data_IF_301048193380
#
_entry.id   IF_301048193380
#
_cell.length_a   1.000
_cell.length_b   1.000
_cell.length_c   1.000
_cell.angle_alpha   90.00
_cell.angle_beta   90.00
_cell.angle_gamma   90.00
#
_symmetry.space_group_name_H-M   'P 1'
#
loop_
_entity.id
_entity.type
_entity.pdbx_description
1 polymer ?
#
# COMPACT_ATOMS: atom_id res chain seq x y z
N UNK A 1 35.68 -8.16 6.45
CA UNK A 1 36.02 -7.85 7.94
C UNK A 1 35.39 -6.12 7.57
N UNK A 2 34.38 -6.09 8.24
CA UNK A 2 33.11 -4.93 7.88
C UNK A 2 34.17 -3.66 8.84
N UNK A 3 34.55 -2.45 8.16
CA UNK A 3 34.94 -1.65 10.00
C UNK A 3 33.92 -1.96 10.43
N UNK A 4 34.19 -1.59 11.63
CA UNK A 4 33.34 -1.56 12.85
C UNK A 4 32.88 -0.37 13.28
N UNK A 5 31.79 0.71 12.82
CA UNK A 5 30.92 1.68 12.75
C UNK A 5 31.10 1.89 14.75
N UNK A 6 31.74 2.64 15.20
CA UNK A 6 31.75 3.04 16.63
C UNK A 6 30.64 3.73 16.76
N UNK A 7 29.82 3.39 17.43
CA UNK A 7 28.31 3.94 18.05
C UNK A 7 27.31 2.94 17.43
N UNK A 8 27.58 1.76 16.37
CA UNK A 8 26.17 0.88 16.02
C UNK A 8 25.19 0.39 17.25
N UNK A 9 24.50 0.41 17.21
CA UNK A 9 23.75 -0.20 18.55
C UNK A 9 23.53 -1.58 18.15
N UNK A 10 23.74 -2.31 19.60
CA UNK A 10 23.82 -3.51 19.76
C UNK A 10 22.91 -4.61 19.00
N UNK A 11 23.75 -5.44 18.35
CA UNK A 11 22.32 -6.34 17.32
C UNK A 11 20.98 -6.74 18.26
N UNK A 12 19.68 -6.29 17.40
CA UNK A 12 18.44 -6.81 17.79
C UNK A 12 17.53 -5.67 18.13
N UNK A 13 16.52 -5.39 17.89
CA UNK A 13 15.33 -4.31 18.65
C UNK A 13 15.57 -3.54 17.90
N UNK A 14 16.24 -3.25 16.78
CA UNK A 14 16.42 -1.79 15.72
C UNK A 14 15.67 -1.24 15.89
N UNK A 15 14.24 -1.64 15.68
CA UNK A 15 13.13 -0.58 15.64
C UNK A 15 12.96 0.18 16.96
N UNK A 16 13.49 0.41 17.92
CA UNK A 16 13.47 0.95 19.29
C UNK A 16 14.54 1.45 20.00
N UNK A 17 15.60 1.37 19.10
CA UNK A 17 17.18 1.51 19.34
C UNK A 17 17.81 2.04 18.75
N UNK A 18 17.65 2.39 17.66
CA UNK A 18 18.62 3.14 16.80
C UNK A 18 18.22 4.84 16.86
N UNK A 19 20.06 5.24 16.33
CA UNK A 19 19.79 6.57 16.67
C UNK A 19 19.01 7.56 15.43
N UNK A 20 19.12 6.87 14.29
CA UNK A 20 18.66 7.52 12.75
C UNK A 20 17.70 6.90 12.13
N UNK A 21 17.06 7.83 11.68
CA UNK A 21 16.14 7.60 10.52
C UNK A 21 16.33 5.89 9.40
N UNK A 22 18.26 6.12 9.08
CA UNK A 22 18.64 5.62 7.75
C UNK A 22 19.11 4.46 8.09
N UNK A 23 19.27 3.51 7.30
CA UNK A 23 20.15 2.45 7.63
C UNK A 23 19.68 1.06 7.57
N UNK A 24 20.06 -0.10 7.83
CA UNK A 24 19.33 -1.62 8.37
C UNK A 24 20.31 -2.01 9.26
N UNK A 25 19.98 -2.48 10.43
CA UNK A 25 20.73 -3.52 11.71
C UNK A 25 20.30 -4.74 11.66
N UNK A 26 21.51 -5.58 12.35
CA UNK A 26 21.41 -7.08 11.80
C UNK A 26 20.29 -7.41 13.17
N UNK A 27 19.37 -8.10 12.88
CA UNK A 27 18.27 -9.08 13.44
C UNK A 27 18.29 -10.51 13.68
N UNK A 28 17.71 -11.16 14.58
CA UNK A 28 17.52 -12.14 14.42
C UNK A 28 16.30 -12.39 13.53
N UNK A 29 15.70 -12.88 12.51
CA UNK A 29 15.01 -12.95 11.55
C UNK A 29 13.68 -13.22 12.02
N UNK A 30 13.35 -14.20 13.29
CA UNK A 30 12.17 -14.48 13.73
C UNK A 30 12.38 -13.98 15.34
N UNK A 31 12.62 -13.18 15.62
CA UNK A 31 12.45 -12.62 16.91
C UNK A 31 12.54 -10.90 16.63
N UNK A 32 12.61 -9.93 17.82
CA UNK A 32 12.83 -8.57 17.95
C UNK A 32 11.39 -7.60 17.50
N UNK A 33 11.30 -6.71 17.99
CA UNK A 33 10.06 -5.80 17.88
C UNK A 33 9.85 -5.72 15.63
N UNK A 34 8.59 -5.83 16.03
CA UNK A 34 7.84 -6.53 14.71
C UNK A 34 7.43 -4.58 14.48
N UNK A 35 7.98 -3.29 13.90
CA UNK A 35 7.56 -2.59 13.18
C UNK A 35 8.05 -3.25 11.17
N UNK A 36 7.11 -2.42 10.45
CA UNK A 36 7.25 -2.65 9.28
C UNK A 36 8.90 -2.59 8.70
N UNK A 37 9.57 -3.56 8.34
CA UNK A 37 10.98 -4.13 7.66
C UNK A 37 11.74 -2.63 8.69
N UNK A 38 11.48 -3.85 10.06
CA UNK A 38 12.10 -3.30 11.02
C UNK A 38 12.24 -1.27 11.23
N UNK A 39 12.06 -0.63 10.72
CA UNK A 39 12.12 0.82 11.14
C UNK A 39 11.80 1.21 12.54
N UNK A 40 12.25 2.30 12.66
CA UNK A 40 11.81 2.94 13.84
C UNK A 40 10.45 3.39 13.79
N UNK A 41 10.01 2.98 15.04
CA UNK A 41 8.74 3.17 15.44
C UNK A 41 9.01 4.90 16.76
N UNK A 42 8.54 5.32 15.91
CA UNK A 42 8.34 6.52 16.30
C UNK A 42 6.90 7.94 15.81
N UNK A 43 6.38 8.39 16.67
CA UNK A 43 5.38 9.86 16.13
C UNK A 43 6.40 10.90 15.58
N UNK A 44 7.44 10.95 15.82
CA UNK A 44 8.00 12.25 15.61
C UNK A 44 8.53 11.48 13.87
N UNK A 45 8.07 12.80 13.03
CA UNK A 45 7.75 12.68 11.43
C UNK A 45 9.11 13.86 11.09
N UNK A 46 9.69 14.62 12.05
CA UNK A 46 10.69 15.13 11.60
C UNK A 46 11.77 14.56 10.61
N UNK A 47 11.65 14.98 9.57
CA UNK A 47 12.69 14.33 8.82
C UNK A 47 12.59 12.81 7.87
N UNK A 48 11.50 12.55 8.29
CA UNK A 48 10.66 11.08 7.46
C UNK A 48 10.75 11.63 6.27
N UNK A 49 10.56 10.46 5.08
CA UNK A 49 10.60 10.67 3.55
C UNK A 49 9.09 10.07 3.47
N UNK A 50 8.86 8.71 3.89
CA UNK A 50 8.07 8.23 4.13
C UNK A 50 7.42 7.38 5.62
N UNK A 51 6.24 7.71 5.67
CA UNK A 51 5.35 7.36 7.15
C UNK A 51 4.71 6.20 6.78
N UNK A 52 4.93 4.85 7.22
CA UNK A 52 4.44 3.81 7.36
C UNK A 52 3.03 3.56 8.56
N UNK A 53 1.97 3.39 8.24
CA UNK A 53 1.04 3.64 9.36
C UNK A 53 -0.28 2.24 8.63
N UNK A 54 -0.60 1.98 10.04
CA UNK A 54 -1.93 1.51 9.55
C UNK A 54 -3.04 2.01 10.10
N UNK A 55 -4.13 1.58 9.58
CA UNK A 55 -5.85 1.69 9.46
C UNK A 55 -6.42 0.18 10.03
N UNK A 56 -6.61 0.02 10.60
CA UNK A 56 -7.14 -1.48 11.04
C UNK A 56 -8.70 -1.39 10.98
N UNK A 57 -9.36 -1.10 10.11
CA UNK A 57 -10.79 -1.13 9.31
C UNK A 57 -11.32 -2.49 8.76
N UNK A 58 -12.56 -2.65 9.43
CA UNK A 58 -13.19 -4.14 8.31
C UNK A 58 -14.61 -3.98 8.33
N UNK A 59 -14.73 -2.59 8.97
CA UNK A 59 -16.74 -2.99 9.56
C UNK A 59 -17.53 -2.14 7.76
N UNK A 60 -16.73 -1.86 6.44
CA UNK A 60 -17.04 -1.57 5.66
C UNK A 60 -16.92 -2.67 4.58
N UNK A 61 -16.76 -3.94 5.21
CA UNK A 61 -16.34 -5.14 3.91
C UNK A 61 -18.10 -5.81 4.05
N UNK A 62 -18.38 -6.36 2.17
CA UNK A 62 -19.50 -7.21 2.39
C UNK A 62 -19.66 -8.55 2.28
N UNK A 63 -18.64 -9.32 2.65
CA UNK A 63 -18.65 -10.89 2.91
C UNK A 63 -18.00 -11.29 4.05
N UNK A 64 -16.68 -11.02 4.16
CA UNK A 64 -15.83 -12.23 5.53
C UNK A 64 -14.99 -10.63 5.99
N UNK A 65 -15.30 -10.41 7.95
CA UNK A 65 -14.47 -9.33 8.01
C UNK A 65 -12.78 -10.41 8.34
N UNK A 66 -12.09 -9.33 8.91
CA UNK A 66 -10.88 -10.00 9.79
C UNK A 66 -9.51 -8.77 9.04
N UNK A 67 -9.88 -7.83 8.11
CA UNK A 67 -8.93 -7.11 7.74
C UNK A 67 -8.30 -6.18 8.75
N UNK A 68 -8.85 -6.11 9.68
CA UNK A 68 -8.39 -5.29 10.88
C UNK A 68 -7.47 -5.55 11.59
N UNK A 69 -7.11 -6.99 11.28
CA UNK A 69 -5.81 -7.47 11.81
C UNK A 69 -4.12 -7.17 10.59
N UNK A 70 -4.90 -7.32 9.41
CA UNK A 70 -3.86 -7.25 8.07
C UNK A 70 -2.45 -5.73 8.45
N UNK A 71 -2.81 -4.58 8.89
CA UNK A 71 -1.53 -3.91 9.02
C UNK A 71 -0.59 -4.66 10.35
N UNK A 72 -1.23 -5.56 11.39
CA UNK A 72 -0.05 -6.17 12.03
C UNK A 72 0.51 -7.58 10.99
N UNK A 73 -0.49 -8.20 10.48
CA UNK A 73 0.41 -8.91 9.76
C UNK A 73 1.47 -9.10 8.55
N UNK A 74 1.33 -7.61 8.26
CA UNK A 74 1.93 -7.33 7.39
C UNK A 74 3.33 -7.06 7.52
N UNK A 75 3.51 -6.41 9.09
CA UNK A 75 4.31 -6.07 9.65
C UNK A 75 5.01 -7.17 10.31
N UNK A 76 4.62 -8.24 10.60
CA UNK A 76 4.95 -9.33 11.01
C UNK A 76 5.58 -10.66 9.75
N UNK A 77 4.56 -10.18 8.51
CA UNK A 77 5.25 -11.02 7.58
C UNK A 77 6.82 -9.94 6.50
N UNK A 78 6.62 -8.69 7.58
CA UNK A 78 8.23 -8.21 6.40
C UNK A 78 9.68 -8.26 7.02
N UNK A 79 9.61 -9.63 7.99
CA UNK A 79 11.24 -10.33 8.78
C UNK A 79 12.37 -9.95 7.93
N UNK A 80 11.83 -11.05 6.93
CA UNK A 80 12.77 -11.83 5.50
C UNK A 80 13.14 -10.75 4.67
N UNK A 81 11.99 -9.43 4.57
CA UNK A 81 13.05 -8.14 3.83
C UNK A 81 13.56 -7.51 4.05
N UNK A 82 13.34 -7.44 5.76
CA UNK A 82 14.69 -6.31 6.34
C UNK A 82 16.15 -7.18 6.31
N UNK A 83 16.26 -8.51 6.34
CA UNK A 83 17.50 -9.15 6.48
C UNK A 83 18.87 -8.84 4.96
N UNK A 84 17.82 -8.49 4.02
CA UNK A 84 18.86 -8.65 2.47
C UNK A 84 18.07 -7.51 1.97
N UNK A 85 19.26 -6.93 1.08
CA UNK A 85 19.10 -6.10 -0.02
C UNK A 85 18.15 -6.62 -0.71
N UNK A 86 16.66 -5.60 -1.44
CA UNK A 86 15.48 -6.12 -1.69
C UNK A 86 15.91 -6.82 -3.21
N UNK A 87 15.24 -7.74 -3.83
CA UNK A 87 15.30 -8.32 -5.25
C UNK A 87 14.42 -7.59 -6.15
N UNK A 88 14.99 -7.52 -7.20
CA UNK A 88 15.79 -7.63 -8.09
C UNK A 88 16.91 -6.07 -7.90
N UNK A 89 16.44 -4.76 -7.18
CA UNK A 89 16.98 -4.06 -6.73
C UNK A 89 18.75 -3.60 -6.62
N UNK A 90 18.88 -4.77 -5.16
CA UNK A 90 20.41 -4.49 -5.31
C UNK A 90 21.12 -3.07 -4.31
N UNK A 91 20.11 -2.62 -4.07
CA UNK A 91 20.67 -1.68 -2.77
C UNK A 91 19.52 -1.54 -1.44
N UNK A 92 20.07 -1.17 -0.54
CA UNK A 92 19.22 -1.18 0.84
C UNK A 92 18.54 0.55 0.50
N UNK A 93 17.05 0.36 0.56
CA UNK A 93 16.67 1.34 0.32
C UNK A 93 16.39 2.69 1.10
N UNK A 94 16.75 1.88 2.54
CA UNK A 94 17.13 2.53 3.91
C UNK A 94 18.03 3.73 3.97
N UNK A 95 19.40 3.67 2.82
CA UNK A 95 20.80 4.38 2.71
C UNK A 95 20.11 5.85 2.54
N UNK A 96 19.38 5.81 1.65
CA UNK A 96 19.00 6.76 0.79
C UNK A 96 17.66 7.41 1.31
N UNK A 97 16.55 6.34 2.14
CA UNK A 97 15.14 7.32 2.50
C UNK A 97 14.90 6.92 3.92
N UNK A 98 14.60 7.64 4.29
CA UNK A 98 14.22 8.19 5.94
C UNK A 98 12.37 7.53 6.02
N UNK A 99 12.61 6.05 6.87
CA UNK A 99 11.26 5.99 6.90
C UNK A 99 10.89 5.11 8.16
N UNK A 100 9.54 5.65 8.80
CA UNK A 100 9.26 4.97 10.01
C UNK A 100 8.06 4.53 9.71
N UNK A 101 8.10 3.50 11.23
CA UNK A 101 6.23 3.27 10.91
C UNK A 101 5.89 3.66 12.71
N UNK A 102 4.67 4.32 12.06
CA UNK A 102 3.92 5.77 12.96
C UNK A 102 2.65 4.62 13.84
N UNK A 103 3.33 3.67 13.49
CA UNK A 103 1.88 2.72 14.74
C UNK A 103 0.67 2.92 13.69
N UNK A 104 -0.48 2.38 14.22
CA UNK A 104 -1.68 2.63 13.74
C UNK A 104 -2.51 4.13 13.82
N UNK A 105 -3.66 4.42 13.22
CA UNK A 105 -4.80 5.02 12.73
C UNK A 105 -5.29 4.58 14.16
N UNK A 106 -5.77 5.10 15.30
CA UNK A 106 -7.18 4.78 16.03
C UNK A 106 -8.14 5.03 15.74
N UNK A 107 -9.02 4.46 15.66
CA UNK A 107 -10.23 4.44 15.52
C UNK A 107 -11.31 4.11 16.41
N UNK A 108 -12.44 4.98 16.30
CA UNK A 108 -13.64 4.33 17.42
C UNK A 108 -14.76 3.64 16.77
N UNK A 109 -14.32 2.11 16.60
CA UNK A 109 -15.36 1.26 16.06
C UNK A 109 -16.47 1.25 16.55
N UNK A 110 -17.17 1.84 17.84
CA UNK A 110 -18.17 2.16 18.22
C UNK A 110 -19.03 3.13 17.75
N UNK A 111 -18.42 4.25 17.55
CA UNK A 111 -19.41 5.71 16.80
C UNK A 111 -18.22 5.05 15.41
N UNK A 112 -18.80 4.35 14.27
CA UNK A 112 -18.55 4.25 13.04
C UNK A 112 -18.68 5.43 12.25
N UNK A 113 -19.54 6.47 12.22
CA UNK A 113 -19.76 7.93 11.97
C UNK A 113 -18.43 8.22 11.73
N UNK A 114 -17.45 8.40 12.47
CA UNK A 114 -16.39 8.85 13.08
C UNK A 114 -15.26 8.94 12.21
N UNK A 115 -15.20 7.49 12.10
CA UNK A 115 -13.99 6.70 11.58
C UNK A 115 -13.68 7.49 9.98
N UNK A 116 -14.67 7.70 9.04
CA UNK A 116 -13.74 8.59 7.55
C UNK A 116 -13.19 10.16 8.43
N UNK A 117 -13.19 10.56 9.19
CA UNK A 117 -13.24 11.31 9.71
C UNK A 117 -11.48 11.38 10.43
N UNK A 118 -11.73 10.22 11.13
CA UNK A 118 -10.37 10.15 11.71
C UNK A 118 -9.34 10.02 10.93
N UNK A 119 -9.52 9.09 9.98
CA UNK A 119 -8.74 8.45 9.20
C UNK A 119 -8.49 9.84 7.87
N UNK A 120 -8.87 10.37 7.67
CA UNK A 120 -8.45 11.59 6.66
C UNK A 120 -7.66 12.36 8.03
N UNK A 121 -8.09 13.19 9.19
CA UNK A 121 -7.19 13.98 9.90
C UNK A 121 -6.20 13.31 10.58
N UNK A 122 -5.82 11.84 10.29
CA UNK A 122 -4.55 11.03 10.44
C UNK A 122 -3.71 11.08 9.12
N UNK A 123 -3.97 11.13 7.85
CA UNK A 123 -3.27 11.43 6.51
C UNK A 123 -2.80 12.84 6.69
N UNK A 124 -4.02 14.02 6.94
CA UNK A 124 -3.42 14.93 6.88
C UNK A 124 -2.43 15.21 8.25
N UNK A 125 -2.26 14.73 9.00
CA UNK A 125 -1.26 15.18 9.98
C UNK A 125 0.25 14.36 9.48
N UNK A 126 -0.21 13.38 8.78
CA UNK A 126 1.75 13.00 8.12
C UNK A 126 1.77 13.92 7.06
N UNK A 127 0.81 13.76 5.93
CA UNK A 127 0.93 14.89 4.90
C UNK A 127 1.29 16.12 4.86
N UNK A 128 1.17 16.42 6.44
CA UNK A 128 1.61 18.15 6.95
C UNK A 128 3.07 18.19 7.19
N UNK A 129 3.75 16.83 7.31
CA UNK A 129 5.06 16.98 7.31
C UNK A 129 5.80 16.68 6.16
N UNK A 130 5.12 16.65 5.33
CA UNK A 130 5.86 17.25 4.05
C UNK A 130 6.48 15.27 3.40
N UNK A 131 6.24 14.16 4.37
CA UNK A 131 6.42 12.46 3.92
C UNK A 131 5.40 11.93 3.33
N UNK A 132 5.46 10.85 2.42
CA UNK A 132 4.59 10.25 1.67
C UNK A 132 4.19 8.85 2.40
N UNK A 133 2.61 8.79 2.23
CA UNK A 133 2.46 7.53 2.67
C UNK A 133 2.56 6.29 2.68
N UNK A 134 3.03 5.57 3.20
CA UNK A 134 2.44 4.07 2.75
C UNK A 134 1.97 3.36 3.87
N UNK A 135 0.37 3.17 3.65
CA UNK A 135 -0.75 3.01 4.61
C UNK A 135 -1.39 1.23 4.28
N UNK A 136 -1.00 0.31 5.30
CA UNK A 136 -1.71 -1.01 5.59
C UNK A 136 -3.14 -0.53 5.82
N UNK A 137 -3.76 -1.52 4.85
CA UNK A 137 -5.56 -1.65 5.47
C UNK A 137 -5.71 -2.12 6.60
N UNK A 138 -6.31 -2.59 6.76
CA UNK A 138 -7.93 -3.54 6.62
C UNK A 138 -8.23 -3.00 5.49
N UNK A 139 -10.06 -2.94 5.50
CA UNK A 139 -10.80 -2.87 4.06
C UNK A 139 -10.73 -1.39 3.06
N UNK A 140 -10.81 -1.80 1.89
CA UNK A 140 -10.57 -1.50 0.71
C UNK A 140 -11.31 0.27 0.91
N UNK A 141 -12.06 0.58 1.87
CA UNK A 141 -12.75 1.57 2.09
C UNK A 141 -11.29 2.76 2.71
N UNK A 142 -10.75 2.39 3.62
CA UNK A 142 -9.85 3.31 4.39
C UNK A 142 -8.78 4.66 3.30
N UNK A 143 -9.17 4.32 1.89
CA UNK A 143 -8.55 4.37 0.85
C UNK A 143 -9.23 5.77 0.02
N UNK A 144 -10.17 6.16 0.52
CA UNK A 144 -11.30 7.68 0.61
C UNK A 144 -11.35 8.76 1.40
N UNK A 145 -11.17 7.87 2.74
CA UNK A 145 -10.36 9.08 2.96
C UNK A 145 -9.12 9.79 3.54
N UNK A 146 -8.44 8.79 3.00
CA UNK A 146 -7.16 9.11 2.48
C UNK A 146 -6.70 9.68 1.48
N UNK A 147 -7.33 9.65 0.39
CA UNK A 147 -7.75 10.36 -1.01
C UNK A 147 -8.08 11.09 -1.12
N UNK A 148 -9.23 11.70 0.14
CA UNK A 148 -9.51 13.05 0.35
C UNK A 148 -8.61 13.99 0.64
N UNK A 149 -7.73 13.31 1.76
CA UNK A 149 -6.63 14.18 2.52
C UNK A 149 -5.61 14.29 1.42
N UNK A 150 -4.96 13.30 0.27
CA UNK A 150 -4.00 13.55 -0.90
C UNK A 150 -4.56 14.32 -1.58
N UNK A 151 -5.83 14.88 -2.12
CA UNK A 151 -6.47 15.73 -3.13
C UNK A 151 -5.74 17.00 -2.54
N UNK A 152 -6.13 17.36 -1.16
CA UNK A 152 -6.01 18.88 -0.25
C UNK A 152 -4.49 19.20 -0.56
N UNK A 153 -3.50 18.06 -0.02
CA UNK A 153 -2.15 18.37 -0.41
C UNK A 153 -1.30 18.28 -1.44
N UNK A 154 -2.16 17.52 -2.89
CA UNK A 154 -1.62 17.73 -3.86
C UNK A 154 -2.17 18.06 -5.36
N UNK A 155 -3.38 18.71 -5.09
CA UNK A 155 -4.43 18.97 -5.60
C UNK A 155 -5.11 17.87 -6.05
N UNK A 156 -6.69 18.02 -6.67
CA UNK A 156 -7.44 17.24 -7.42
C UNK A 156 -7.81 17.57 -8.93
N UNK A 157 -7.86 16.96 -9.78
CA UNK A 157 -8.24 15.71 -9.64
C UNK A 157 -6.95 15.00 -9.39
N UNK A 158 -6.66 13.75 -9.18
CA UNK A 158 -5.25 12.71 -9.00
C UNK A 158 -5.39 11.63 -9.86
N UNK A 159 -4.65 11.26 -10.55
CA UNK A 159 -4.80 9.65 -10.99
C UNK A 159 -4.43 8.48 -10.27
N UNK A 160 -5.34 7.55 -10.24
CA UNK A 160 -5.68 6.59 -9.51
C UNK A 160 -4.82 5.30 -10.08
N UNK A 161 -4.09 4.40 -10.39
CA UNK A 161 -3.35 3.10 -9.69
C UNK A 161 -3.92 2.05 -8.58
N UNK A 162 -4.92 1.12 -9.32
CA UNK A 162 -5.74 0.53 -8.59
C UNK A 162 -5.54 -0.82 -8.91
N UNK A 163 -4.86 -2.07 -7.90
CA UNK A 163 -4.55 -3.15 -8.08
C UNK A 163 -5.84 -3.80 -7.23
N UNK A 164 -6.75 -4.48 -8.02
CA UNK A 164 -7.88 -5.44 -7.31
C UNK A 164 -8.68 -6.08 -8.28
N UNK A 165 -9.33 -6.85 -7.81
CA UNK A 165 -10.24 -7.85 -8.37
C UNK A 165 -11.70 -6.91 -9.20
N UNK A 166 -12.16 -6.13 -8.24
CA UNK A 166 -12.87 -5.31 -7.72
C UNK A 166 -13.27 -3.98 -8.55
N UNK A 167 -14.10 -3.22 -8.79
CA UNK A 167 -13.75 -1.93 -9.65
C UNK A 167 -14.12 -1.10 -8.16
N UNK A 168 -14.62 -1.34 -7.23
CA UNK A 168 -15.44 -0.53 -6.14
C UNK A 168 -16.01 0.89 -6.67
N UNK A 169 -16.32 0.86 -8.06
CA UNK A 169 -17.08 1.67 -8.42
C UNK A 169 -18.57 1.82 -8.51
N UNK A 170 -19.39 0.68 -7.41
CA UNK A 170 -20.70 0.03 -8.02
C UNK A 170 -21.32 1.33 -7.59
N UNK A 171 -22.76 2.18 -8.23
CA UNK A 171 -23.40 3.32 -7.59
C UNK A 171 -23.85 3.40 -6.63
N UNK A 172 -23.57 4.23 -5.53
CA UNK A 172 -23.86 4.33 -3.83
C UNK A 172 -24.06 6.03 -3.87
N UNK A 173 -25.55 6.46 -3.95
CA UNK A 173 -25.82 7.93 -3.90
C UNK A 173 -25.70 7.99 -2.56
N UNK A 174 -25.64 7.39 -1.66
CA UNK A 174 -25.77 7.84 -0.01
C UNK A 174 -24.58 8.06 0.59
N UNK A 175 -24.06 9.52 0.85
CA UNK A 175 -22.56 9.69 1.10
C UNK A 175 -22.02 9.13 1.92
N UNK A 176 -22.65 8.81 2.92
CA UNK A 176 -22.40 8.36 4.57
C UNK A 176 -22.38 7.21 5.07
N UNK A 177 -22.68 6.39 3.94
CA UNK A 177 -22.65 4.57 3.22
C UNK A 177 -20.82 4.04 3.59
N UNK A 178 -20.78 3.41 5.09
CA UNK A 178 -19.53 2.94 5.13
C UNK A 178 -19.33 1.64 3.77
N UNK A 179 -18.70 1.33 2.80
CA UNK A 179 -18.42 0.09 1.67
C UNK A 179 -17.56 0.30 1.24
N UNK A 180 -16.78 -0.67 0.88
CA UNK A 180 -15.65 -0.77 0.74
C UNK A 180 -15.98 -1.15 -0.90
N UNK A 181 -17.11 -1.29 -1.33
CA UNK A 181 -17.12 -1.63 -2.75
C UNK A 181 -17.52 0.11 -3.62
N UNK A 182 -18.14 0.81 -3.13
CA UNK A 182 -18.26 2.01 -3.31
C UNK A 182 -17.85 3.31 -3.65
N UNK A 183 -16.66 3.20 -2.75
CA UNK A 183 -15.72 4.38 -2.06
C UNK A 183 -15.15 4.96 -3.45
N UNK A 184 -14.78 4.13 -4.32
CA UNK A 184 -14.13 4.97 -5.87
C UNK A 184 -15.54 5.62 -6.54
N UNK A 185 -16.67 5.12 -6.74
CA UNK A 185 -17.63 6.14 -6.90
C UNK A 185 -17.90 7.07 -6.12
N UNK A 186 -18.02 6.89 -5.23
CA UNK A 186 -17.54 8.38 -4.95
C UNK A 186 -16.96 9.21 -4.74
N UNK A 187 -15.70 8.67 -4.83
CA UNK A 187 -14.28 9.26 -5.61
C UNK A 187 -14.20 10.34 -6.49
N UNK A 188 -14.98 9.06 -7.90
CA UNK A 188 -14.92 10.18 -9.11
C UNK A 188 -15.86 11.41 -8.94
N UNK A 189 -17.52 10.86 -8.11
CA UNK A 189 -18.26 11.85 -8.16
C UNK A 189 -18.23 13.54 -7.47
N UNK A 190 -16.72 13.23 -6.51
CA UNK A 190 -16.43 14.39 -5.85
C UNK A 190 -15.17 14.65 -6.48
N UNK A 191 -14.71 14.50 -7.72
CA UNK A 191 -13.65 14.71 -8.92
C UNK A 191 -12.21 14.98 -7.60
N UNK A 192 -12.33 13.34 -6.85
CA UNK A 192 -10.83 13.63 -6.26
C UNK A 192 -10.01 12.56 -7.19
N UNK A 193 -10.50 11.96 -7.87
CA UNK A 193 -9.31 11.46 -9.35
C UNK A 193 -9.97 11.48 -10.20
N UNK A 194 -9.26 11.43 -11.46
CA UNK A 194 -9.83 11.58 -12.88
C UNK A 194 -9.76 10.22 -13.51
N UNK A 195 -10.67 9.68 -13.81
CA UNK A 195 -11.10 8.74 -14.59
C UNK A 195 -10.23 8.68 -16.16
N UNK A 196 -9.73 9.24 -16.81
CA UNK A 196 -9.21 9.45 -17.74
C UNK A 196 -7.76 9.07 -17.88
N UNK A 197 -7.25 9.65 -16.33
CA UNK A 197 -5.58 9.08 -16.12
C UNK A 197 -5.56 8.19 -15.01
N UNK A 198 -7.08 7.36 -14.59
CA UNK A 198 -6.81 6.55 -13.81
C UNK A 198 -7.05 5.25 -14.48
N UNK A 199 -6.39 4.10 -13.78
CA UNK A 199 -6.35 2.57 -14.23
C UNK A 199 -6.55 1.52 -13.19
N UNK A 200 -7.55 0.36 -13.54
CA UNK A 200 -7.34 -0.10 -13.00
C UNK A 200 -6.77 -2.02 -12.94
N UNK A 201 -6.40 -2.46 -12.28
CA UNK A 201 -5.49 -3.58 -13.22
C UNK A 201 -5.96 -5.04 -12.39
N UNK A 202 -6.11 -6.16 -12.93
CA UNK A 202 -6.72 -7.42 -12.55
C UNK A 202 -7.69 -7.76 -12.04
N UNK A 203 -8.76 -6.70 -12.64
CA UNK A 203 -9.95 -6.99 -12.86
C UNK A 203 -10.72 -7.95 -12.90
N UNK A 204 -11.81 -8.69 -12.37
CA UNK A 204 -12.29 -9.82 -13.03
C UNK A 204 -13.84 -9.64 -12.34
N UNK A 205 -14.22 -8.71 -12.05
CA UNK A 205 -16.21 -8.55 -11.40
C UNK A 205 -16.51 -7.75 -12.30
N UNK A 206 -17.77 -7.44 -12.29
CA UNK A 206 -18.58 -7.16 -13.36
C UNK A 206 -19.39 -5.50 -12.39
N UNK A 207 -19.46 -4.37 -13.43
CA UNK A 207 -20.19 -3.28 -13.27
C UNK A 207 -20.87 -2.89 -14.56
N UNK A 208 -21.91 -2.29 -14.54
CA UNK A 208 -22.48 -1.69 -15.59
C UNK A 208 -22.24 -0.39 -15.77
N UNK A 209 -21.18 0.29 -15.45
CA UNK A 209 -20.70 1.24 -15.49
C UNK A 209 -18.86 1.97 -15.08
N UNK A 210 -18.03 1.61 -15.33
CA UNK A 210 -17.17 1.71 -14.86
C UNK A 210 -16.90 2.78 -14.76
N UNK A 211 -17.47 3.85 -14.91
CA UNK A 211 -16.93 5.26 -14.60
C UNK A 211 -16.11 6.11 -15.32
N UNK A 212 -15.91 5.26 -16.57
CA UNK A 212 -15.16 5.97 -17.75
C UNK A 212 -13.30 5.72 -17.38
N UNK A 213 -13.25 4.75 -16.00
CA UNK A 213 -11.53 4.38 -15.81
C UNK A 213 -11.48 3.64 -16.79
N UNK A 214 -9.73 3.35 -16.95
CA UNK A 214 -9.34 2.32 -18.19
C UNK A 214 -9.39 0.90 -17.06
N UNK A 215 -9.78 -0.21 -17.55
CA UNK A 215 -9.80 -1.76 -17.21
C UNK A 215 -8.66 -2.40 -17.76
N UNK A 216 -7.48 -2.79 -16.90
CA UNK A 216 -6.90 -4.23 -17.08
C UNK A 216 -7.20 -5.42 -16.60
N UNK A 217 -8.47 -5.91 -17.46
CA UNK A 217 -8.81 -6.96 -16.24
C UNK A 217 -7.99 -8.32 -16.27
N UNK A 218 -7.88 -8.95 -15.71
CA UNK A 218 -6.71 -10.07 -15.26
C UNK A 218 -6.78 -11.00 -16.82
N UNK A 219 -7.96 -11.70 -16.96
CA UNK A 219 -7.63 -12.04 -18.29
C UNK A 219 -6.68 -11.48 -19.39
N UNK A 220 -7.23 -10.04 -19.57
CA UNK A 220 -6.27 -9.40 -20.65
C UNK A 220 -4.93 -9.27 -20.15
N UNK A 221 -4.47 -9.09 -18.88
CA UNK A 221 -3.20 -9.33 -18.53
C UNK A 221 -2.30 -10.54 -18.80
N UNK A 222 -3.07 -11.59 -18.44
CA UNK A 222 -2.78 -12.82 -18.67
C UNK A 222 -2.70 -12.69 -20.43
N UNK A 223 -3.10 -12.67 -21.11
CA UNK A 223 -3.12 -12.82 -22.45
C UNK A 223 -2.27 -11.79 -23.12
N UNK A 224 -2.11 -10.67 -23.10
CA UNK A 224 -1.10 -9.71 -23.05
C UNK A 224 0.07 -9.54 -22.41
N UNK A 225 0.47 -9.80 -21.11
CA UNK A 225 1.80 -10.07 -20.59
C UNK A 225 1.50 -8.57 -19.42
N UNK A 226 2.93 -8.72 -18.80
CA UNK A 226 2.86 -8.26 -17.31
C UNK A 226 4.08 -6.59 -18.30
N UNK A 227 4.45 -6.56 -19.32
CA UNK A 227 5.40 -5.51 -20.01
C UNK A 227 3.89 -4.65 -20.83
N UNK A 228 3.33 -5.50 -21.19
CA UNK A 228 2.38 -4.38 -22.41
C UNK A 228 1.65 -3.99 -20.85
N UNK A 229 0.82 -4.67 -20.11
CA UNK A 229 0.10 -4.07 -18.81
C UNK A 229 0.84 -2.31 -18.31
N UNK A 230 2.03 -2.61 -17.88
CA UNK A 230 2.98 -1.77 -17.49
C UNK A 230 2.94 -0.56 -18.38
N UNK A 231 3.17 -0.79 -19.56
CA UNK A 231 3.27 0.32 -20.78
C UNK A 231 1.69 1.18 -20.71
N UNK A 232 0.53 0.24 -20.20
CA UNK A 232 -0.59 0.91 -20.66
C UNK A 232 -0.89 2.06 -18.88
N UNK A 233 -0.17 0.92 -18.18
CA UNK A 233 -0.19 2.30 -16.37
C UNK A 233 0.28 3.60 -16.98
N UNK A 234 1.59 3.53 -17.46
CA UNK A 234 2.65 4.34 -17.76
C UNK A 234 2.22 5.43 -18.94
N UNK A 235 1.13 4.66 -19.86
CA UNK A 235 0.61 5.75 -20.85
C UNK A 235 -0.54 6.84 -20.33
N UNK A 236 -1.69 5.81 -19.66
CA UNK A 236 -2.40 6.69 -18.76
C UNK A 236 -2.08 7.56 -18.12
N UNK A 237 -1.25 6.98 -17.08
CA UNK A 237 -1.49 7.72 -15.78
C UNK A 237 -0.31 9.16 -15.94
N UNK A 238 0.90 9.18 -16.86
CA UNK A 238 1.56 9.85 -17.33
C UNK A 238 2.34 10.75 -16.45
N UNK A 239 2.79 12.47 -16.14
CA UNK A 239 3.32 12.73 -15.06
C UNK A 239 2.40 12.82 -13.86
N UNK A 240 1.37 12.30 -14.07
CA UNK A 240 0.20 13.13 -13.06
C UNK A 240 0.40 12.64 -11.88
N UNK A 241 0.43 13.30 -10.00
CA UNK A 241 0.31 12.95 -9.21
C UNK A 241 -0.55 11.96 -9.16
N UNK A 242 -0.02 10.39 -8.96
CA UNK A 242 -0.58 9.26 -8.86
C UNK A 242 -0.77 8.80 -7.53
N UNK A 243 -1.77 8.42 -7.19
CA UNK A 243 -2.06 7.25 -5.69
C UNK A 243 -1.98 6.17 -6.41
N UNK A 244 -1.05 5.13 -5.34
CA UNK A 244 -1.47 3.72 -5.90
C UNK A 244 -2.26 3.15 -4.49
N UNK A 245 -2.92 2.28 -4.98
CA UNK A 245 -3.90 1.77 -4.30
C UNK A 245 -3.56 -0.02 -4.68
N UNK A 246 -3.32 -1.11 -3.52
CA UNK A 246 -3.31 -2.63 -3.91
C UNK A 246 -4.52 -2.91 -2.99
N UNK A 247 -5.25 -3.71 -3.18
CA UNK A 247 -6.04 -4.85 -2.97
C UNK A 247 -4.99 -5.78 -3.10
N UNK A 248 -5.13 -6.74 -1.70
CA UNK A 248 -4.37 -7.54 -1.97
C UNK A 248 -5.28 -8.99 -2.82
N UNK A 249 -6.59 -8.72 -3.15
CA UNK A 249 -7.63 -9.58 -3.60
C UNK A 249 -7.32 -9.59 -5.28
N UNK A 250 -6.65 -8.25 -5.73
CA UNK A 250 -6.19 -8.77 -7.30
C UNK A 250 -5.40 -9.77 -7.76
N UNK A 251 -4.32 -10.26 -6.06
CA UNK A 251 -3.81 -11.58 -6.67
C UNK A 251 -4.87 -12.87 -6.54
N UNK A 252 -4.93 -14.21 -7.30
CA UNK A 252 -5.28 -15.17 -7.18
C UNK A 252 -5.44 -15.89 -5.91
N UNK A 253 -6.61 -16.23 -5.87
CA UNK A 253 -6.67 -16.86 -4.11
C UNK A 253 -5.59 -18.06 -4.12
N UNK A 254 -5.20 -18.23 -5.28
CA UNK A 254 -3.65 -19.63 -4.78
C UNK A 254 -2.60 -18.73 -3.59
N UNK A 255 -2.26 -17.30 -4.34
CA UNK A 255 -1.25 -16.29 -3.47
C UNK A 255 -1.73 -15.60 -2.66
N UNK A 256 -3.45 -15.24 -2.59
CA UNK A 256 -4.03 -14.30 -1.62
C UNK A 256 -5.05 -14.71 -0.88
N UNK A 257 -5.15 -16.52 -0.12
CA UNK A 257 -6.14 -17.02 0.83
C UNK A 257 -6.65 -16.00 1.22
N UNK A 258 -5.64 -15.45 2.48
CA UNK A 258 -5.91 -14.48 3.51
C UNK A 258 -6.90 -12.75 2.83
N UNK A 259 -7.97 -13.02 2.28
CA UNK A 259 -8.44 -12.04 1.51
C UNK A 259 -9.81 -12.14 2.29
N UNK A 260 -10.98 -10.98 1.82
CA UNK A 260 -12.04 -10.74 2.37
C UNK A 260 -13.35 -11.56 1.38
N UNK A 261 -12.81 -10.79 0.04
CA UNK A 261 -13.48 -10.79 -1.02
C UNK A 261 -12.66 -11.72 -1.95
N UNK A 262 -12.45 -13.01 -1.87
CA UNK A 262 -11.64 -14.21 -2.97
C UNK A 262 -12.20 -13.98 -4.23
N UNK A 263 -11.65 -13.54 -5.36
CA UNK A 263 -12.10 -14.04 -6.67
C UNK A 263 -11.28 -14.95 -7.68
N UNK A 264 -11.48 -16.04 -8.03
CA UNK A 264 -10.60 -16.96 -9.33
C UNK A 264 -10.41 -16.17 -10.57
N UNK A 265 -8.68 -16.87 -10.89
CA UNK A 265 -8.29 -16.02 -12.17
C UNK A 265 -7.83 -14.67 -11.52
N UNK A 266 -7.06 -14.96 -10.73
CA UNK A 266 -6.46 -13.54 -9.84
C UNK A 266 -4.91 -13.06 -10.97
N UNK A 267 -4.00 -12.36 -10.64
CA UNK A 267 -2.65 -12.02 -10.79
C UNK A 267 -1.92 -12.91 -9.81
N UNK A 268 -0.84 -13.39 -10.82
CA UNK A 268 0.29 -14.37 -9.31
C UNK A 268 0.81 -13.22 -8.98
N UNK A 269 1.18 -13.62 -7.76
CA UNK A 269 2.52 -12.70 -6.69
C UNK A 269 3.69 -11.69 -8.23
N UNK A 270 4.47 -12.86 -9.00
CA UNK A 270 4.91 -12.64 -9.77
C UNK A 270 4.76 -11.64 -10.48
N UNK A 271 3.44 -11.15 -11.45
CA UNK A 271 2.84 -10.22 -11.94
C UNK A 271 2.90 -8.92 -11.37
N UNK A 272 2.47 -9.09 -10.59
CA UNK A 272 2.35 -8.20 -10.01
C UNK A 272 3.41 -7.17 -9.34
N UNK A 273 4.13 -7.61 -8.78
CA UNK A 273 5.61 -7.54 -8.22
C UNK A 273 6.45 -6.48 -9.68
N UNK A 274 6.32 -7.29 -10.69
CA UNK A 274 6.97 -7.20 -11.93
C UNK A 274 5.79 -5.44 -12.16
N UNK A 275 4.54 -6.24 -12.35
CA UNK A 275 4.08 -4.22 -11.93
C UNK A 275 4.48 -2.92 -11.91
N UNK A 276 4.66 -3.30 -10.38
CA UNK A 276 4.71 -2.24 -8.96
C UNK A 276 6.49 -2.16 -9.41
N UNK A 277 7.24 -2.69 -9.56
CA UNK A 277 8.63 -2.58 -10.27
C UNK A 277 8.93 -1.65 -11.26
N UNK A 278 8.32 -1.96 -11.91
CA UNK A 278 7.99 -0.97 -12.89
C UNK A 278 7.66 0.65 -13.00
N UNK A 279 7.15 0.85 -11.95
CA UNK A 279 6.15 2.33 -11.45
C UNK A 279 7.75 3.63 -11.22
N UNK A 280 8.73 2.99 -11.20
CA UNK A 280 9.48 3.98 -10.93
C UNK A 280 9.50 5.40 -11.88
N UNK A 281 9.39 5.52 -12.82
CA UNK A 281 9.03 6.86 -13.87
C UNK A 281 7.71 7.58 -13.30
N UNK A 282 6.60 6.52 -12.28
CA UNK A 282 5.00 7.61 -11.54
C UNK A 282 5.67 8.24 -10.47
N UNK A 283 5.10 9.81 -10.63
CA UNK A 283 4.99 10.77 -9.59
C UNK A 283 4.16 10.26 -8.77
N UNK A 284 4.55 9.24 -7.41
CA UNK A 284 3.83 8.48 -6.57
C UNK A 284 3.72 9.73 -5.67
N UNK A 285 2.39 10.36 -5.07
CA UNK A 285 2.18 10.74 -3.81
C UNK A 285 1.29 10.29 -2.54
N UNK A 286 1.12 9.24 -2.99
CA UNK A 286 0.67 8.32 -1.55
C UNK A 286 0.33 6.61 -2.11
N UNK A 287 0.57 5.85 -1.28
CA UNK A 287 0.19 4.50 -1.73
C UNK A 287 -0.73 3.71 -0.07
N UNK A 288 -1.63 2.46 -0.62
CA UNK A 288 -1.56 1.55 0.21
C UNK A 288 -1.64 0.43 0.10
N UNK A 289 -1.80 -0.69 0.74
CA UNK A 289 -2.12 -2.17 0.51
C UNK A 289 -3.08 -2.64 1.30
N UNK A 290 -3.74 -2.83 0.99
CA UNK A 290 -5.30 -3.33 1.62
C UNK A 290 -5.94 -4.74 1.64
N UNK A 291 -7.27 -4.71 2.75
CA UNK A 291 -7.60 -6.33 2.33
C UNK A 291 -6.96 -7.72 2.90
N UNK A 292 -5.31 -7.46 3.23
CA UNK A 292 -4.84 -8.51 4.07
C UNK A 292 -5.86 -8.98 5.25
N UNK A 293 -6.64 -10.66 5.35
CA UNK A 293 -7.66 -10.60 6.45
C UNK A 293 -6.61 -12.27 6.83
N UNK A 294 -6.20 -12.12 7.81
CA UNK A 294 -5.01 -12.78 8.83
C UNK A 294 -5.54 -14.05 9.30
N UNK A 295 -6.94 -13.95 9.31
CA UNK A 295 -8.02 -15.38 9.80
C UNK A 295 -8.18 -16.32 8.61
N UNK A 296 -7.84 -15.42 7.28
CA UNK A 296 -8.00 -17.03 6.12
C UNK A 296 -6.93 -16.91 5.34
N UNK A 297 -5.62 -16.02 6.10
CA UNK A 297 -4.40 -15.95 5.39
C UNK A 297 -3.81 -17.97 6.04
N UNK A 298 -2.79 -18.08 4.75
CA UNK A 298 -2.40 -19.16 4.98
C UNK A 298 -1.06 -19.33 5.08
N UNK A 299 -0.18 -19.50 6.17
CA UNK A 299 1.01 -19.88 6.49
C UNK A 299 1.73 -18.86 5.72
N UNK A 300 1.14 -17.18 5.84
CA UNK A 300 1.27 -16.08 5.99
C UNK A 300 1.48 -15.46 4.40
N UNK A 301 1.38 -16.60 3.37
CA UNK A 301 1.49 -16.54 1.85
C UNK A 301 0.60 -14.68 1.43
N UNK A 302 -0.33 -14.61 2.12
CA UNK A 302 -1.02 -13.25 1.83
C UNK A 302 -0.28 -12.07 2.62
N UNK A 303 -0.14 -12.17 3.71
CA UNK A 303 0.73 -10.77 4.66
C UNK A 303 1.94 -11.25 4.17
N UNK A 304 2.63 -12.04 3.30
CA UNK A 304 3.90 -11.75 2.89
C UNK A 304 4.29 -11.51 1.81
N UNK A 305 3.00 -11.65 0.66
CA UNK A 305 2.77 -11.00 -0.88
C UNK A 305 2.17 -9.18 -1.00
N UNK A 306 1.98 -9.28 0.54
CA UNK A 306 1.23 -7.23 0.82
C UNK A 306 2.78 -7.08 1.58
N UNK A 307 3.63 -7.50 2.03
CA UNK A 307 4.93 -6.90 2.56
C UNK A 307 5.83 -6.69 1.45
N UNK A 308 5.86 -7.51 0.53
CA UNK A 308 6.56 -7.74 -0.85
C UNK A 308 6.19 -6.71 -2.07
N UNK A 309 5.02 -6.11 -2.25
CA UNK A 309 4.23 -4.79 -2.59
C UNK A 309 4.76 -3.62 -1.96
N UNK A 310 4.80 -3.74 -0.62
CA UNK A 310 5.00 -2.40 0.07
C UNK A 310 6.38 -2.37 0.14
N UNK A 311 7.33 -3.47 0.07
CA UNK A 311 8.53 -2.89 0.06
C UNK A 311 9.42 -2.76 -1.04
N UNK A 312 8.66 -3.09 -2.44
CA UNK A 312 8.67 -3.12 -3.43
C UNK A 312 8.64 -1.29 -4.17
N UNK A 313 7.51 -0.63 -3.26
CA UNK A 313 7.09 0.75 -3.63
C UNK A 313 7.95 1.40 -2.51
N UNK A 314 8.57 1.23 -1.29
CA UNK A 314 9.43 1.87 -1.50
C UNK A 314 11.02 2.02 -1.87
N UNK A 315 11.21 0.64 -2.54
CA UNK A 315 12.28 1.00 -3.61
C UNK A 315 12.46 1.83 -5.03
N UNK A 316 11.05 1.97 -5.05
CA UNK A 316 10.16 2.74 -6.56
C UNK A 316 10.78 4.31 -5.55
N UNK A 317 10.29 4.53 -4.22
CA UNK A 317 10.88 5.86 -4.06
C UNK A 317 12.21 6.63 -3.60
N UNK A 318 13.41 5.43 -3.74
CA UNK A 318 14.30 5.05 -2.82
C UNK A 318 15.31 4.94 -4.29
N UNK A 319 14.47 4.45 -5.08
CA UNK A 319 15.36 4.65 -6.76
C UNK A 319 15.19 5.94 -7.52
N UNK A 320 13.83 6.83 -7.82
CA UNK A 320 13.49 8.09 -7.46
C UNK A 320 13.95 8.67 -6.96
N UNK A 321 14.97 8.84 -5.99
CA UNK A 321 15.79 9.43 -5.00
C UNK A 321 17.34 9.34 -5.14
N UNK A 322 17.56 8.17 -6.60
CA UNK A 322 18.78 8.10 -6.62
C UNK A 322 19.77 6.85 -6.26
N UNK A 323 18.83 6.17 -5.47
CA UNK A 323 19.38 4.66 -4.98
C UNK A 323 19.74 3.53 -6.60
N UNK A 324 20.88 3.44 -6.46
CA UNK A 324 21.26 2.66 -7.60
C UNK A 324 22.01 1.28 -7.23
N UNK A 325 21.82 0.01 -7.86
CA UNK A 325 22.35 -0.72 -8.03
C UNK A 325 23.86 -1.06 -8.18
N UNK A 326 24.52 -1.46 -6.41
CA UNK A 326 25.87 -1.37 -7.38
C UNK A 326 26.67 -2.11 -7.70
#
# INVERSE_FOLDING_TARGET
MNPTIPDAPPAGDSAIRRPTLHGTWPEMTYAGVLSFMRRTYTRDLSGADVVVSGVPLDIATTFRPGARLGPAAIRAASVQLAELKPFPWGFDPFDTLAVVDAGDCWLDPHNPHTVPGAIRDHARRILASGARMLTFGGDHYITYPLLQAHAERYGAPLALIHFDAHCDTWPDDNPDSLNHGTMFYKAVREGLIDPAHSVQIGIRTWNDDFMGLHVLDAPTVHARGVDWALQQVLAIVGDRPAYLTFDIDCLDPAHAPGTGTPVAGGLSSAQALHLVRGLVPVNLVGMDVVEVSPPYDHAEITALAAAHVACDLLCVLAAQRGARRY
#
